data_IF_523188075547
#
_entry.id   IF_523188075547
#
_cell.length_a   1.000
_cell.length_b   1.000
_cell.length_c   1.000
_cell.angle_alpha   90.00
_cell.angle_beta   90.00
_cell.angle_gamma   90.00
#
_symmetry.space_group_name_H-M   'P 1'
#
loop_
_entity.id
_entity.type
_entity.pdbx_description
1 polymer ?
#
# COMPACT_ATOMS: atom_id res chain seq x y z
N UNK A 1 -2.10 -50.69 -14.88
CA UNK A 1 -0.59 -49.87 -15.24
C UNK A 1 -1.21 -48.18 -14.70
N UNK A 2 -1.55 -48.05 -13.71
CA UNK A 2 -1.62 -46.36 -13.84
C UNK A 2 -0.46 -45.31 -13.47
N UNK A 3 -0.56 -44.51 -14.77
CA UNK A 3 1.10 -43.74 -14.55
C UNK A 3 0.21 -42.54 -13.97
N UNK A 4 0.83 -42.19 -12.51
CA UNK A 4 0.44 -40.85 -12.39
C UNK A 4 0.99 -39.32 -12.77
N UNK A 5 0.03 -38.65 -13.00
CA UNK A 5 0.17 -37.75 -14.06
C UNK A 5 1.07 -36.69 -12.83
N UNK A 6 1.95 -35.86 -12.78
CA UNK A 6 3.37 -35.02 -12.32
C UNK A 6 2.67 -33.86 -12.39
N UNK A 7 1.61 -33.35 -12.93
CA UNK A 7 1.49 -31.64 -13.20
C UNK A 7 0.60 -31.34 -12.04
N UNK A 8 1.32 -31.51 -10.66
CA UNK A 8 0.71 -31.01 -9.82
C UNK A 8 0.91 -29.53 -10.19
N UNK A 9 -0.26 -28.12 -9.89
CA UNK A 9 0.18 -26.98 -9.77
C UNK A 9 0.31 -26.45 -8.67
N UNK A 10 0.58 -27.18 -7.41
CA UNK A 10 1.31 -27.37 -5.76
C UNK A 10 2.91 -27.41 -6.10
N UNK A 11 3.70 -27.78 -7.03
CA UNK A 11 4.66 -27.69 -6.65
C UNK A 11 5.40 -26.43 -5.96
N UNK A 12 5.45 -26.55 -4.78
CA UNK A 12 6.13 -25.31 -3.82
C UNK A 12 7.69 -25.56 -4.42
N UNK A 13 7.92 -24.38 -5.13
CA UNK A 13 9.56 -24.43 -5.19
C UNK A 13 9.93 -23.83 -4.26
N UNK A 14 10.80 -24.45 -3.80
CA UNK A 14 11.25 -23.59 -2.39
C UNK A 14 12.08 -22.61 -3.06
N UNK A 15 11.58 -21.29 -2.07
CA UNK A 15 12.03 -20.03 -2.26
C UNK A 15 13.86 -20.32 -2.10
N UNK A 16 14.43 -20.26 -3.35
CA UNK A 16 15.90 -19.72 -3.05
C UNK A 16 15.95 -18.37 -3.06
N UNK A 17 16.80 -18.08 -1.66
CA UNK A 17 17.03 -16.70 -1.55
C UNK A 17 17.54 -15.78 -3.29
N UNK A 18 16.59 -15.48 -3.84
CA UNK A 18 16.99 -15.07 -4.62
C UNK A 18 17.49 -13.22 -4.50
N UNK A 19 18.88 -12.85 -4.64
CA UNK A 19 19.10 -12.02 -3.97
C UNK A 19 18.40 -10.68 -4.38
N UNK A 20 18.00 -9.87 -3.69
CA UNK A 20 16.74 -8.79 -3.76
C UNK A 20 17.66 -7.89 -5.22
N UNK A 21 16.99 -6.97 -5.87
CA UNK A 21 17.32 -6.65 -7.10
C UNK A 21 18.20 -5.51 -6.57
N UNK A 22 18.67 -4.69 -7.05
CA UNK A 22 19.47 -3.22 -6.51
C UNK A 22 18.37 -2.06 -6.50
N UNK A 23 17.65 -2.17 -7.51
CA UNK A 23 16.03 -1.30 -7.54
C UNK A 23 15.32 -1.46 -6.61
N UNK A 24 15.07 -3.00 -6.36
CA UNK A 24 13.90 -3.45 -5.29
C UNK A 24 14.82 -2.62 -4.11
N UNK A 25 15.87 -2.82 -3.94
CA UNK A 25 16.78 -1.97 -2.47
C UNK A 25 16.08 -0.20 -2.36
N UNK A 26 16.70 -0.06 -3.83
CA UNK A 26 16.54 1.29 -3.63
C UNK A 26 15.05 1.92 -3.49
N UNK A 27 14.32 1.00 -3.85
CA UNK A 27 13.09 1.32 -3.85
C UNK A 27 12.34 1.59 -2.36
N UNK A 28 12.92 0.10 -1.63
CA UNK A 28 12.29 0.08 -0.12
C UNK A 28 13.26 1.40 1.04
N UNK A 29 14.46 1.74 0.07
CA UNK A 29 14.99 2.55 0.89
C UNK A 29 14.46 3.96 0.79
N UNK A 30 13.94 3.99 -0.64
CA UNK A 30 13.27 5.63 -0.17
C UNK A 30 12.00 5.55 0.32
N UNK A 31 11.34 4.28 0.60
CA UNK A 31 9.79 4.33 1.21
C UNK A 31 10.23 4.09 2.67
N UNK A 32 11.13 3.64 3.15
CA UNK A 32 11.52 3.67 4.37
C UNK A 32 11.95 5.33 4.67
N UNK A 33 12.82 6.03 3.97
CA UNK A 33 12.96 7.75 3.87
C UNK A 33 11.79 8.25 4.26
N UNK A 34 10.70 8.16 3.26
CA UNK A 34 9.64 8.78 2.92
C UNK A 34 8.87 8.53 4.40
N UNK A 35 8.51 7.04 5.11
CA UNK A 35 7.99 6.98 5.78
C UNK A 35 8.44 7.23 7.10
N UNK A 36 9.80 7.66 7.65
CA UNK A 36 10.19 8.65 8.20
C UNK A 36 10.06 9.93 8.46
N UNK A 37 9.82 10.68 7.55
CA UNK A 37 9.95 12.00 7.28
C UNK A 37 8.37 12.26 7.44
N UNK A 38 7.53 11.58 7.11
CA UNK A 38 6.02 11.56 7.55
C UNK A 38 5.40 11.70 9.41
N UNK A 39 6.26 10.34 9.51
CA UNK A 39 6.66 9.92 11.10
C UNK A 39 6.61 11.51 11.83
N UNK A 40 7.74 11.79 11.22
CA UNK A 40 8.85 12.84 11.54
C UNK A 40 8.01 14.46 12.03
N UNK A 41 7.03 14.64 10.46
CA UNK A 41 6.31 15.43 10.74
C UNK A 41 4.70 15.33 11.69
N UNK A 42 4.40 14.38 11.22
CA UNK A 42 3.34 13.53 12.38
C UNK A 42 3.56 13.85 13.69
N UNK A 43 4.65 13.07 14.00
CA UNK A 43 4.33 13.53 15.23
C UNK A 43 5.34 14.66 16.21
N UNK A 44 6.39 15.05 15.51
CA UNK A 44 6.89 16.53 15.51
C UNK A 44 5.81 18.10 16.00
N UNK A 45 5.05 17.40 14.48
CA UNK A 45 3.85 18.38 14.80
C UNK A 45 2.62 18.69 15.82
N UNK A 46 2.61 17.36 16.47
CA UNK A 46 1.70 16.99 17.33
C UNK A 46 2.19 17.34 18.91
N UNK A 47 3.76 17.10 19.01
CA UNK A 47 4.69 17.47 19.72
C UNK A 47 4.78 19.27 20.16
N UNK A 48 4.57 19.97 18.86
CA UNK A 48 4.87 21.38 18.73
C UNK A 48 3.55 21.98 18.88
N UNK A 49 2.48 21.76 18.63
CA UNK A 49 0.86 21.72 19.19
C UNK A 49 1.32 22.08 20.63
N UNK A 50 1.10 20.98 21.70
CA UNK A 50 1.70 20.79 22.71
C UNK A 50 2.49 21.54 23.64
N UNK A 51 3.60 22.14 23.35
CA UNK A 51 4.20 22.64 23.01
C UNK A 51 4.36 24.35 23.57
N UNK A 52 2.96 24.85 22.25
CA UNK A 52 3.01 26.14 22.01
C UNK A 52 1.09 26.34 22.62
N UNK A 53 0.99 24.92 23.25
CA UNK A 53 -0.41 25.56 23.96
C UNK A 53 -1.59 25.77 22.51
N UNK A 54 -1.18 25.14 21.39
CA UNK A 54 -2.47 25.98 20.87
C UNK A 54 -3.35 24.18 19.83
N UNK A 55 -4.57 24.01 19.87
CA UNK A 55 -5.34 23.43 19.87
C UNK A 55 -5.42 23.00 18.18
N UNK A 56 -5.60 24.13 17.67
CA UNK A 56 -5.34 24.22 16.82
C UNK A 56 -4.61 23.46 15.47
N UNK A 57 -3.62 23.56 15.57
CA UNK A 57 -1.98 22.61 14.64
C UNK A 57 -2.45 21.80 14.69
N UNK A 58 -3.07 20.28 15.81
CA UNK A 58 -3.47 19.06 14.96
C UNK A 58 -4.37 18.93 14.44
N UNK A 59 -6.09 19.24 14.73
CA UNK A 59 -6.99 19.60 13.33
C UNK A 59 -6.63 20.13 11.76
N UNK A 60 -5.72 21.31 11.94
CA UNK A 60 -5.12 21.26 10.68
C UNK A 60 -3.82 20.04 9.88
N UNK A 61 -2.84 19.36 10.72
CA UNK A 61 -2.33 18.38 10.49
C UNK A 61 -2.88 17.56 9.77
N UNK A 62 -4.16 16.78 10.64
CA UNK A 62 -5.11 15.68 10.46
C UNK A 62 -5.72 15.98 9.29
N UNK A 63 -6.51 17.16 8.95
CA UNK A 63 -6.75 17.47 7.50
C UNK A 63 -5.71 17.57 6.91
N UNK A 64 -4.72 18.17 6.71
CA UNK A 64 -3.95 17.96 5.58
C UNK A 64 -3.47 16.89 5.45
N UNK A 65 -3.03 15.95 6.28
CA UNK A 65 -2.96 14.44 6.06
C UNK A 65 -4.01 13.85 5.30
N UNK A 66 -5.32 13.75 5.76
CA UNK A 66 -6.50 13.20 5.56
C UNK A 66 -6.83 13.44 4.04
N UNK A 67 -6.85 14.92 3.88
CA UNK A 67 -6.70 14.75 2.45
C UNK A 67 -5.52 14.68 1.38
N UNK A 68 -4.70 14.88 1.91
CA UNK A 68 -3.51 14.21 0.97
C UNK A 68 -3.45 12.89 0.93
N UNK A 69 -3.58 12.18 1.67
CA UNK A 69 -3.84 10.56 1.54
C UNK A 69 -5.39 10.16 0.81
N UNK A 70 -6.37 10.91 0.73
CA UNK A 70 -7.48 10.55 0.30
C UNK A 70 -6.86 11.07 -1.28
N UNK A 71 -6.77 12.06 -1.47
CA UNK A 71 -6.14 12.49 -2.83
C UNK A 71 -5.23 11.38 -3.63
N UNK A 72 -4.37 10.88 -3.22
CA UNK A 72 -3.32 9.69 -3.68
C UNK A 72 -4.07 8.13 -3.85
N UNK A 73 -5.25 8.23 -3.03
CA UNK A 73 -5.72 6.95 -3.23
C UNK A 73 -6.37 7.06 -3.85
N UNK A 74 -7.27 7.91 -4.22
CA UNK A 74 -8.23 8.09 -5.23
C UNK A 74 -7.23 8.22 -6.35
N UNK A 75 -6.44 8.79 -6.64
CA UNK A 75 -5.75 9.06 -7.62
C UNK A 75 -5.26 7.93 -8.39
N UNK A 76 -4.70 6.65 -7.34
CA UNK A 76 -3.65 5.81 -7.43
C UNK A 76 -5.20 4.40 -7.93
N UNK A 77 -6.53 4.59 -6.95
CA UNK A 77 -7.48 3.77 -7.71
C UNK A 77 -8.24 4.34 -9.05
N UNK A 78 -8.26 5.46 -9.15
CA UNK A 78 -9.26 6.02 -10.77
C UNK A 78 -7.78 5.85 -11.65
N UNK A 79 -6.73 6.19 -11.87
CA UNK A 79 -5.89 5.45 -12.59
C UNK A 79 -5.19 3.91 -12.97
N UNK A 80 -5.93 3.62 -11.96
CA UNK A 80 -5.51 1.27 -11.88
C UNK A 80 -6.91 1.13 -12.73
N UNK A 81 -7.81 1.82 -12.79
CA UNK A 81 -9.50 1.01 -12.77
C UNK A 81 -9.59 0.48 -11.66
N UNK A 82 -9.68 0.90 -10.62
CA UNK A 82 -9.88 0.32 -9.23
C UNK A 82 -10.27 -0.91 -9.09
N UNK A 83 -10.17 -2.22 -10.00
CA UNK A 83 -10.56 -3.01 -9.34
C UNK A 83 -9.71 -3.95 -10.62
N UNK A 84 -8.92 -3.90 -11.40
CA UNK A 84 -8.53 -4.28 -12.28
C UNK A 84 -6.65 -5.47 -11.80
N UNK A 85 -7.26 -6.66 -11.64
CA UNK A 85 -5.79 -7.01 -11.09
C UNK A 85 -4.74 -7.38 -12.29
N UNK A 86 -3.28 -7.03 -11.50
CA UNK A 86 -2.67 -7.34 -12.42
C UNK A 86 -2.01 -8.20 -13.28
N UNK A 87 -2.63 -9.28 -13.30
CA UNK A 87 -2.76 -10.89 -13.30
C UNK A 87 -3.90 -11.30 -14.18
N UNK A 88 -4.10 -9.96 -14.70
CA UNK A 88 -5.30 -10.15 -15.85
C UNK A 88 -4.55 -11.12 -16.67
N UNK A 89 -4.95 -12.01 -17.36
CA UNK A 89 -4.87 -12.87 -18.33
C UNK A 89 -5.93 -12.52 -19.47
N UNK A 90 -5.72 -12.71 -20.90
CA UNK A 90 -6.85 -12.55 -21.86
C UNK A 90 -7.77 -13.15 -21.45
N UNK A 91 -7.98 -14.95 -21.10
CA UNK A 91 -8.81 -15.93 -21.05
C UNK A 91 -10.38 -15.21 -19.68
N UNK A 92 -9.24 -14.06 -19.07
CA UNK A 92 -10.44 -13.56 -18.35
C UNK A 92 -11.35 -12.41 -18.61
N UNK A 93 -10.89 -12.20 -20.34
CA UNK A 93 -11.63 -11.06 -20.30
C UNK A 93 -13.04 -11.83 -21.31
N UNK A 94 -13.73 -11.00 -21.28
CA UNK A 94 -15.04 -11.31 -22.26
C UNK A 94 -14.78 -11.96 -23.79
N UNK A 95 -15.45 -12.97 -23.69
CA UNK A 95 -15.04 -13.77 -24.99
C UNK A 95 -15.50 -13.04 -26.19
N UNK A 96 -16.64 -11.83 -26.24
CA UNK A 96 -17.17 -10.85 -27.29
C UNK A 96 -15.98 -10.28 -27.68
N UNK A 97 -14.70 -10.06 -26.77
CA UNK A 97 -14.00 -9.09 -27.47
C UNK A 97 -12.92 -9.39 -28.43
N UNK A 98 -12.86 -8.85 -29.58
CA UNK A 98 -11.89 -9.40 -30.22
C UNK A 98 -10.38 -9.47 -29.68
N UNK A 99 -9.55 -10.78 -30.30
CA UNK A 99 -8.64 -11.03 -29.15
C UNK A 99 -7.47 -9.78 -29.21
N UNK A 100 -7.20 -8.96 -30.79
CA UNK A 100 -6.31 -7.71 -30.30
C UNK A 100 -6.55 -6.92 -29.35
N UNK A 101 -8.24 -6.59 -29.10
CA UNK A 101 -8.42 -5.83 -27.98
C UNK A 101 -8.27 -6.53 -26.71
N UNK A 102 -8.20 -7.41 -26.64
CA UNK A 102 -7.64 -8.50 -24.86
C UNK A 102 -6.61 -8.12 -24.87
N UNK A 103 -5.99 -8.22 -25.82
CA UNK A 103 -4.11 -8.41 -25.82
C UNK A 103 -4.09 -6.84 -25.29
N UNK A 104 -4.52 -5.90 -26.16
CA UNK A 104 -4.70 -4.59 -25.93
C UNK A 104 -4.96 -3.88 -24.27
N UNK A 105 -5.84 -4.82 -23.92
CA UNK A 105 -6.33 -4.23 -22.56
C UNK A 105 -5.27 -4.93 -21.31
N UNK A 106 -4.46 -5.97 -21.88
CA UNK A 106 -3.96 -6.44 -20.59
C UNK A 106 -2.75 -5.71 -21.04
N UNK A 107 -2.14 -5.21 -21.86
CA UNK A 107 -0.51 -4.42 -21.87
C UNK A 107 -0.99 -3.26 -21.42
N UNK A 108 -2.03 -2.21 -21.95
CA UNK A 108 -2.40 -0.86 -20.98
C UNK A 108 -2.62 -1.21 -19.57
N UNK A 109 -3.22 -2.36 -18.99
CA UNK A 109 -3.49 -2.44 -17.59
C UNK A 109 -1.97 -2.62 -16.68
N UNK A 110 -0.96 -3.21 -17.72
CA UNK A 110 0.42 -4.23 -16.87
C UNK A 110 0.72 -2.66 -16.70
N UNK A 111 1.14 -1.82 -18.10
CA UNK A 111 1.55 -1.00 -18.14
C UNK A 111 1.32 0.52 -17.19
N UNK A 112 -0.10 0.40 -17.01
CA UNK A 112 -0.67 1.37 -15.76
C UNK A 112 -0.08 1.20 -14.43
N UNK A 113 -0.08 -0.41 -14.35
CA UNK A 113 0.52 -0.80 -12.41
C UNK A 113 1.88 -0.62 -12.66
N UNK A 114 2.74 -0.75 -13.68
CA UNK A 114 4.08 -0.46 -13.45
C UNK A 114 4.44 0.85 -13.43
N UNK A 115 3.44 2.15 -14.17
CA UNK A 115 3.87 3.76 -13.93
C UNK A 115 3.06 4.03 -12.69
N UNK A 116 2.46 3.12 -11.77
CA UNK A 116 1.32 3.68 -10.63
C UNK A 116 2.04 3.27 -9.41
N UNK A 117 3.14 1.94 -9.73
CA UNK A 117 3.96 1.79 -8.28
C UNK A 117 4.71 2.86 -7.68
N UNK A 118 5.18 4.07 -8.17
CA UNK A 118 5.47 5.51 -7.08
C UNK A 118 4.51 5.69 -6.48
N UNK A 119 3.19 5.58 -6.67
CA UNK A 119 2.35 6.29 -5.83
C UNK A 119 1.87 4.75 -4.49
N UNK A 120 2.13 3.78 -4.69
CA UNK A 120 2.19 2.91 -3.37
C UNK A 120 3.11 3.26 -2.66
N UNK A 121 4.50 3.83 -3.17
CA UNK A 121 5.79 4.11 -2.44
C UNK A 121 5.18 5.38 -1.50
N UNK A 122 4.03 6.19 -1.92
CA UNK A 122 3.87 7.18 -1.33
C UNK A 122 2.43 6.94 -0.24
N UNK A 123 1.88 5.80 -0.83
CA UNK A 123 0.85 5.21 0.42
C UNK A 123 0.82 4.92 1.28
N UNK A 124 2.11 3.65 1.35
CA UNK A 124 2.57 2.77 2.59
C UNK A 124 2.98 3.85 3.39
N UNK A 125 4.30 4.81 3.42
CA UNK A 125 4.31 5.64 4.67
C UNK A 125 2.86 6.36 5.19
N UNK A 126 1.96 6.77 4.87
CA UNK A 126 0.29 7.11 5.11
C UNK A 126 -0.06 5.66 5.93
N UNK A 127 -0.72 5.23 5.72
CA UNK A 127 -1.09 3.87 6.19
C UNK A 127 -0.46 3.70 7.37
N UNK A 128 1.19 3.28 7.04
CA UNK A 128 2.10 3.23 8.12
C UNK A 128 1.90 3.81 9.80
N UNK A 129 2.17 5.24 9.25
CA UNK A 129 1.60 6.05 9.90
C UNK A 129 0.29 6.19 10.72
N UNK A 130 -0.80 5.73 9.97
CA UNK A 130 -2.41 5.55 10.25
C UNK A 130 -2.20 4.72 11.63
N UNK A 131 -1.69 3.56 11.25
CA UNK A 131 -1.94 2.23 11.69
C UNK A 131 -0.84 2.59 13.19
N UNK A 132 0.40 3.22 12.85
CA UNK A 132 0.94 3.54 14.46
C UNK A 132 -0.08 4.66 15.42
N UNK A 133 -0.43 5.39 14.63
CA UNK A 133 -1.16 6.40 15.57
C UNK A 133 -2.82 5.24 16.16
N UNK A 134 -3.50 4.03 15.47
CA UNK A 134 -4.41 3.54 15.88
C UNK A 134 -4.07 2.46 16.84
N UNK A 135 -2.31 2.32 16.94
CA UNK A 135 -1.83 1.19 17.63
C UNK A 135 -1.67 2.08 18.96
N UNK A 136 -0.84 3.37 18.82
CA UNK A 136 -0.44 4.48 19.84
C UNK A 136 -1.97 4.30 21.18
N UNK A 137 -3.22 5.12 20.17
CA UNK A 137 -4.31 5.43 20.86
C UNK A 137 -4.93 4.09 21.58
N UNK A 138 -4.96 2.81 21.21
CA UNK A 138 -5.59 1.51 21.67
C UNK A 138 -4.55 1.15 23.03
N UNK A 139 -3.18 1.72 22.97
CA UNK A 139 -2.15 1.37 24.13
C UNK A 139 -2.43 2.11 25.06
N UNK A 140 -1.70 3.38 24.44
CA UNK A 140 -1.90 4.51 25.32
C UNK A 140 -3.27 5.24 26.10
N UNK A 141 -4.25 5.11 25.73
CA UNK A 141 -5.79 5.63 26.36
C UNK A 141 -6.05 4.12 27.40
N UNK A 142 -5.73 3.48 27.68
CA UNK A 142 -5.98 2.31 28.55
C UNK A 142 -7.03 1.60 28.44
N UNK A 143 -7.19 0.96 26.86
CA UNK A 143 -8.64 0.73 26.33
C UNK A 143 -7.81 -0.59 26.59
N UNK A 144 -7.10 -1.11 26.59
CA UNK A 144 -6.50 -2.93 26.58
C UNK A 144 -6.42 -2.78 28.07
N UNK A 145 -6.25 -1.45 28.98
CA UNK A 145 -6.05 -1.63 30.77
C UNK A 145 -7.62 -1.64 31.18
N UNK A 146 -8.29 -1.66 30.60
CA UNK A 146 -10.12 -1.41 31.07
C UNK A 146 -10.10 -2.92 30.35
N UNK A 147 -9.64 -3.35 29.64
CA UNK A 147 -10.19 -5.00 29.03
C UNK A 147 -9.88 -5.83 29.66
N UNK A 148 -8.53 -5.81 30.25
CA UNK A 148 -7.79 -6.73 30.96
C UNK A 148 -7.46 -6.44 32.17
N UNK A 149 -7.66 -5.22 32.73
CA UNK A 149 -7.53 -4.78 34.42
C UNK A 149 -9.07 -4.42 34.82
N UNK A 150 -10.15 -5.52 34.63
CA UNK A 150 -11.67 -5.35 35.53
C UNK A 150 -11.22 -6.60 36.23
#
# INVERSE_FOLDING_TARGET
MFSPNRNSPFSRNGGKDQPISKEAKRRMTITVALTAVVFVIWFGGFALAEYLQNDTIPYVIMTVYGLSFAAILITYLVYNRAFVNKDVTEDMLPVDWSPEKRKAFVEDTRRRAEKSRWMLMLIIPFVVTFMAEALYLFVWDGYLAKLFGG
#
